data_IF_254288280506
#
_entry.id   IF_254288280506
#
_cell.length_a   1.000
_cell.length_b   1.000
_cell.length_c   1.000
_cell.angle_alpha   90.00
_cell.angle_beta   90.00
_cell.angle_gamma   90.00
#
_symmetry.space_group_name_H-M   'P 1'
#
loop_
_entity.id
_entity.type
_entity.pdbx_description
1 polymer ?
#
# COMPACT_ATOMS: atom_id res chain seq x y z
N UNK A 1 -2.39 -18.73 1.15
CA UNK A 1 -2.96 -18.25 0.33
C UNK A 1 -2.05 -18.33 -0.74
N UNK A 2 -2.48 -18.68 -1.92
CA UNK A 2 -2.26 -18.45 -3.32
C UNK A 2 -1.72 -17.42 -3.79
N UNK A 3 -0.50 -16.88 -4.83
CA UNK A 3 -0.37 -15.77 -5.66
C UNK A 3 -1.45 -15.65 -6.66
N UNK A 4 -1.90 -14.81 -6.71
CA UNK A 4 -3.10 -14.29 -8.26
C UNK A 4 -2.30 -14.22 -9.18
N UNK A 5 -2.83 -14.71 -10.24
CA UNK A 5 -1.99 -14.88 -11.72
C UNK A 5 -1.56 -12.83 -12.30
N UNK A 6 -0.80 -13.41 -12.55
CA UNK A 6 -0.26 -11.49 -13.15
C UNK A 6 -0.43 -11.84 -14.72
N UNK A 7 -0.76 -10.92 -15.22
CA UNK A 7 -0.45 -10.68 -16.75
C UNK A 7 1.05 -10.71 -17.43
N UNK A 8 1.05 -11.46 -18.74
CA UNK A 8 2.37 -12.24 -18.48
C UNK A 8 3.18 -11.13 -19.39
N UNK A 9 2.61 -10.06 -19.54
CA UNK A 9 3.15 -8.74 -20.08
C UNK A 9 3.88 -7.69 -18.82
N UNK A 10 2.91 -7.80 -17.59
CA UNK A 10 3.68 -7.04 -16.23
C UNK A 10 4.25 -7.94 -15.70
N UNK A 11 4.70 -8.89 -15.93
CA UNK A 11 5.48 -9.58 -14.82
C UNK A 11 6.85 -9.33 -14.92
N UNK A 12 7.63 -8.41 -15.85
CA UNK A 12 9.16 -7.95 -15.90
C UNK A 12 8.71 -6.72 -14.66
N UNK A 13 7.91 -5.95 -14.82
CA UNK A 13 7.32 -4.41 -14.26
C UNK A 13 6.93 -5.18 -13.24
N UNK A 14 6.28 -6.01 -12.68
CA UNK A 14 6.28 -6.53 -11.49
C UNK A 14 7.69 -6.53 -10.56
N UNK A 15 8.43 -7.76 -10.98
CA UNK A 15 9.11 -8.02 -10.51
C UNK A 15 10.39 -6.89 -10.19
N UNK A 16 10.54 -5.98 -11.38
CA UNK A 16 11.30 -4.82 -11.07
C UNK A 16 10.90 -4.12 -9.95
N UNK A 17 9.63 -3.65 -9.69
CA UNK A 17 9.48 -2.95 -8.27
C UNK A 17 8.91 -3.86 -7.59
N UNK A 18 8.86 -5.19 -6.95
CA UNK A 18 9.59 -5.23 -6.21
C UNK A 18 10.78 -5.41 -5.60
N UNK A 19 11.67 -5.86 -6.75
CA UNK A 19 13.50 -5.12 -6.44
C UNK A 19 13.71 -4.16 -5.88
N UNK A 20 12.82 -2.77 -6.07
CA UNK A 20 13.10 -1.96 -6.14
C UNK A 20 12.67 -1.70 -4.58
N UNK A 21 11.65 -2.09 -4.19
CA UNK A 21 11.45 -2.09 -3.02
C UNK A 21 11.95 -2.83 -1.79
N UNK A 22 12.46 -3.85 -2.25
CA UNK A 22 13.40 -4.37 -1.58
C UNK A 22 14.65 -3.93 -0.83
N UNK A 23 15.27 -2.71 -2.23
CA UNK A 23 16.70 -2.25 -2.48
C UNK A 23 16.28 -0.92 -1.14
N UNK A 24 14.86 -0.47 -1.52
CA UNK A 24 14.89 0.59 -0.33
C UNK A 24 14.11 0.34 0.70
N UNK A 25 14.75 -1.38 1.50
CA UNK A 25 14.08 -1.52 2.80
C UNK A 25 12.61 -1.35 2.81
N UNK A 26 11.75 -0.86 2.09
CA UNK A 26 10.38 -1.36 2.17
C UNK A 26 9.80 -2.71 2.34
N UNK A 27 10.25 -3.10 1.54
CA UNK A 27 10.00 -5.37 1.65
C UNK A 27 11.27 -5.69 2.13
N UNK A 28 10.81 -6.45 3.03
CA UNK A 28 11.92 -7.73 3.26
C UNK A 28 11.63 -9.42 3.20
N UNK A 29 12.27 -9.69 2.23
CA UNK A 29 12.30 -11.37 2.06
C UNK A 29 11.84 -12.15 3.22
N UNK A 30 10.70 -12.79 3.12
CA UNK A 30 10.16 -13.93 4.21
C UNK A 30 10.48 -15.33 3.75
N UNK A 31 10.57 -16.93 4.07
CA UNK A 31 10.71 -17.89 3.77
C UNK A 31 9.57 -18.56 3.91
N UNK A 32 8.67 -18.24 5.02
CA UNK A 32 7.12 -18.54 5.12
C UNK A 32 6.64 -17.39 6.00
N UNK A 33 5.54 -17.91 5.77
CA UNK A 33 4.50 -16.92 6.55
C UNK A 33 3.23 -17.27 6.57
N UNK A 34 2.60 -17.37 7.84
CA UNK A 34 0.93 -17.43 7.76
C UNK A 34 0.15 -16.93 7.44
N UNK A 35 0.85 -15.51 6.76
CA UNK A 35 -0.23 -14.08 6.41
C UNK A 35 0.31 -14.14 5.26
N UNK A 36 -0.12 -14.95 3.97
CA UNK A 36 0.52 -14.24 2.76
C UNK A 36 -0.68 -13.70 1.96
N UNK A 37 -0.53 -12.68 1.39
CA UNK A 37 -1.94 -11.99 0.74
C UNK A 37 -1.33 -11.88 -0.85
N UNK A 38 -1.73 -11.89 -1.51
CA UNK A 38 -2.23 -11.49 -3.05
C UNK A 38 -1.63 -10.05 -2.78
N UNK A 39 -1.04 -10.00 -4.28
CA UNK A 39 -0.71 -8.50 -4.73
C UNK A 39 -1.36 -8.16 -5.80
N UNK A 40 -1.82 -7.29 -6.02
CA UNK A 40 -2.54 -6.75 -7.42
C UNK A 40 -1.98 -5.75 -7.92
N UNK A 41 -1.17 -5.93 -8.99
CA UNK A 41 -0.70 -4.83 -9.81
C UNK A 41 -1.66 -3.74 -10.57
N UNK A 42 -1.37 -2.43 -10.92
CA UNK A 42 -2.16 -1.55 -11.07
C UNK A 42 -1.25 -0.63 -12.11
N UNK A 43 -1.73 -0.57 -12.97
CA UNK A 43 -0.84 0.38 -14.45
C UNK A 43 -1.02 1.67 -13.82
N UNK A 44 0.03 2.26 -13.96
CA UNK A 44 0.04 3.69 -14.01
C UNK A 44 -0.03 4.49 -15.12
N UNK A 45 -0.46 5.38 -15.41
CA UNK A 45 -0.15 6.62 -16.92
C UNK A 45 1.43 6.74 -17.33
N UNK A 46 1.85 6.79 -16.23
CA UNK A 46 3.44 6.67 -16.60
C UNK A 46 4.26 5.41 -17.19
N UNK A 47 3.31 4.55 -17.54
CA UNK A 47 3.74 2.93 -18.25
C UNK A 47 4.58 2.18 -16.47
N UNK A 48 4.80 3.06 -15.52
CA UNK A 48 5.16 2.38 -14.07
C UNK A 48 4.15 1.37 -13.35
N UNK A 49 4.34 0.30 -12.82
CA UNK A 49 3.47 -0.68 -11.70
C UNK A 49 3.43 -0.07 -10.68
N UNK A 50 2.18 -0.16 -9.88
CA UNK A 50 2.21 0.20 -8.27
C UNK A 50 1.65 -1.18 -7.72
N UNK A 51 2.57 -1.74 -7.06
CA UNK A 51 1.96 -2.97 -6.52
C UNK A 51 1.20 -3.00 -4.95
N UNK A 52 -0.40 -3.09 -5.06
CA UNK A 52 -0.91 -3.27 -4.08
C UNK A 52 -1.35 -4.67 -3.33
N UNK A 53 -1.23 -4.73 -2.40
CA UNK A 53 -1.63 -5.95 -1.56
C UNK A 53 -2.97 -5.98 -1.35
N UNK A 54 -3.73 -7.21 -1.25
CA UNK A 54 -4.96 -7.37 -1.25
C UNK A 54 -5.16 -8.56 -0.03
N UNK A 55 -5.48 -7.00 0.94
CA UNK A 55 -5.80 -7.79 2.09
C UNK A 55 -6.98 -8.12 2.75
N UNK A 56 -7.98 -7.96 2.19
CA UNK A 56 -9.01 -8.77 2.36
C UNK A 56 -9.80 -9.69 3.04
N UNK A 57 -9.12 -10.83 2.59
CA UNK A 57 -9.88 -12.17 3.63
C UNK A 57 -8.33 -12.37 4.06
N UNK A 58 -7.10 -11.88 4.15
CA UNK A 58 -6.17 -12.05 5.39
C UNK A 58 -6.14 -10.99 6.40
N UNK A 59 -5.55 -9.99 6.57
CA UNK A 59 -5.27 -9.11 7.73
C UNK A 59 -6.41 -8.22 8.11
N UNK A 60 -7.42 -8.02 7.03
CA UNK A 60 -8.43 -7.03 6.94
C UNK A 60 -9.47 -7.91 8.38
N UNK A 61 -9.49 -9.17 7.85
CA UNK A 61 -10.21 -10.13 8.82
C UNK A 61 -9.80 -9.35 10.24
N UNK A 62 -9.15 -9.65 10.84
CA UNK A 62 -8.44 -9.51 12.07
C UNK A 62 -8.48 -8.25 12.68
N UNK A 63 -7.96 -6.79 11.73
CA UNK A 63 -8.22 -5.44 12.06
C UNK A 63 -9.50 -5.22 12.46
N UNK A 64 -9.18 -4.23 13.58
CA UNK A 64 -10.19 -3.93 14.42
C UNK A 64 -10.19 -1.85 13.70
N UNK A 65 -11.49 -1.65 13.54
CA UNK A 65 -11.88 -0.56 12.53
C UNK A 65 -11.39 0.66 13.49
N UNK A 66 -10.76 1.79 13.47
CA UNK A 66 -10.57 2.89 13.81
C UNK A 66 -11.72 3.79 13.69
N UNK A 67 -12.50 3.62 14.15
CA UNK A 67 -13.73 4.73 13.95
C UNK A 67 -13.58 6.02 14.09
N UNK A 68 -12.20 6.59 13.58
CA UNK A 68 -11.95 8.07 13.70
C UNK A 68 -12.45 8.64 12.55
N UNK A 69 -13.53 10.10 12.84
CA UNK A 69 -14.57 10.77 11.95
C UNK A 69 -13.61 11.52 11.13
N UNK A 70 -13.48 11.16 9.68
CA UNK A 70 -12.73 12.15 8.76
C UNK A 70 -13.94 13.28 8.64
N UNK A 71 -12.99 14.69 8.91
CA UNK A 71 -13.78 15.91 8.51
C UNK A 71 -14.27 15.73 7.16
N UNK A 72 -15.77 16.07 7.14
CA UNK A 72 -16.44 16.76 5.95
C UNK A 72 -15.66 17.84 4.61
N UNK A 73 -16.50 18.31 4.07
CA UNK A 73 -15.44 18.67 3.09
C UNK A 73 -16.13 20.27 3.35
N UNK A 74 -17.24 20.40 3.19
CA UNK A 74 -17.80 21.31 3.77
C UNK A 74 -17.12 22.55 5.17
N UNK A 75 -16.87 21.46 5.83
CA UNK A 75 -15.96 21.91 7.30
C UNK A 75 -14.93 22.28 7.11
N UNK A 76 -13.93 21.59 6.00
CA UNK A 76 -12.88 21.97 5.57
C UNK A 76 -12.84 23.38 4.68
N UNK A 77 -13.48 23.31 4.20
CA UNK A 77 -13.89 24.45 3.32
C UNK A 77 -14.05 25.93 4.23
N UNK A 78 -15.07 25.60 5.26
CA UNK A 78 -15.23 26.77 6.39
C UNK A 78 -13.94 27.55 7.54
N UNK A 79 -13.36 26.06 7.72
CA UNK A 79 -11.84 26.29 8.09
C UNK A 79 -10.62 27.23 7.07
N UNK A 80 -10.80 27.14 5.88
CA UNK A 80 -10.39 27.67 4.56
C UNK A 80 -10.43 28.91 4.91
N UNK A 81 -11.87 29.85 5.05
CA UNK A 81 -12.69 30.84 4.47
C UNK A 81 -12.01 32.14 5.02
N UNK A 82 -11.59 32.79 4.57
CA UNK A 82 -10.43 34.23 5.23
C UNK A 82 -9.38 34.02 4.97
N UNK A 83 -9.24 32.89 3.97
CA UNK A 83 -7.10 32.23 4.10
C UNK A 83 -6.72 32.96 2.59
N UNK A 84 -5.59 34.28 2.84
CA UNK A 84 -5.08 34.40 1.32
C UNK A 84 -4.37 33.54 0.06
N UNK A 85 -4.26 32.78 1.11
CA UNK A 85 -2.95 31.35 0.46
C UNK A 85 -2.98 29.89 1.13
N UNK A 86 -2.76 29.13 0.48
CA UNK A 86 -3.35 28.13 0.71
C UNK A 86 -2.16 27.29 0.29
N UNK A 87 -1.19 25.78 0.97
CA UNK A 87 -0.22 24.83 0.04
C UNK A 87 -1.23 23.55 -0.22
N UNK A 88 -0.46 23.11 -1.18
CA UNK A 88 -1.25 21.64 -0.92
C UNK A 88 0.08 20.46 -0.69
N UNK A 89 -0.45 20.04 -0.11
CA UNK A 89 1.44 18.48 0.54
C UNK A 89 0.40 17.52 0.27
N UNK A 90 1.26 16.89 -0.88
CA UNK A 90 1.06 15.46 -1.49
C UNK A 90 1.95 14.92 -1.16
N UNK A 91 2.23 13.49 0.02
CA UNK A 91 3.27 13.12 0.29
C UNK A 91 3.05 11.52 -1.08
N UNK A 92 4.29 11.29 -1.09
CA UNK A 92 5.11 10.12 -2.42
C UNK A 92 4.63 8.86 -1.40
N UNK A 93 3.74 7.82 -1.94
CA UNK A 93 4.01 6.56 -1.07
C UNK A 93 3.44 6.53 0.32
N UNK A 94 2.32 7.45 0.66
CA UNK A 94 2.33 7.68 2.10
C UNK A 94 2.55 6.65 3.11
N UNK A 95 1.82 5.56 2.62
CA UNK A 95 1.56 4.27 3.61
C UNK A 95 3.04 3.64 3.90
N UNK A 96 3.69 3.71 2.31
CA UNK A 96 4.85 3.08 2.62
C UNK A 96 6.15 3.54 3.17
N UNK A 97 5.84 5.13 3.82
CA UNK A 97 6.82 5.88 4.52
C UNK A 97 7.01 5.18 6.47
N UNK A 98 5.53 4.65 6.70
CA UNK A 98 5.47 4.09 8.06
C UNK A 98 5.88 2.82 8.00
N UNK A 99 6.86 3.03 8.96
CA UNK A 99 7.23 1.55 9.39
C UNK A 99 6.37 0.76 10.37
N UNK A 100 6.89 -0.84 10.25
CA UNK A 100 5.70 -1.67 11.07
C UNK A 100 6.80 -2.12 12.06
N UNK A 101 6.40 -2.28 13.22
CA UNK A 101 6.69 -3.48 14.20
C UNK A 101 6.83 -4.91 13.43
N UNK A 102 7.80 -5.87 14.10
CA UNK A 102 7.90 -7.48 13.76
C UNK A 102 6.67 -8.10 13.93
N UNK A 103 6.10 -7.76 14.49
CA UNK A 103 4.45 -8.66 14.78
C UNK A 103 3.31 -8.04 13.52
N UNK A 104 3.27 -7.01 13.42
CA UNK A 104 2.65 -6.15 12.66
C UNK A 104 3.02 -6.56 11.11
N UNK A 105 4.39 -6.90 10.94
CA UNK A 105 5.12 -6.96 9.42
C UNK A 105 4.18 -8.30 9.15
N UNK A 106 4.17 -9.72 10.10
CA UNK A 106 4.39 -10.85 9.65
C UNK A 106 2.50 -10.79 9.21
N UNK A 107 1.46 -9.64 9.87
CA UNK A 107 0.49 -9.66 9.16
C UNK A 107 0.27 -8.96 7.60
N UNK A 108 1.26 -8.59 7.26
CA UNK A 108 1.40 -7.67 6.17
C UNK A 108 1.89 -8.57 5.06
N UNK A 109 2.54 -9.18 5.09
CA UNK A 109 3.32 -10.26 4.36
C UNK A 109 2.36 -10.27 2.76
N UNK A 110 3.11 -10.45 1.80
CA UNK A 110 2.38 -10.30 0.56
C UNK A 110 3.34 -11.47 -0.71
N UNK A 111 2.48 -12.18 -0.99
CA UNK A 111 2.95 -13.59 -1.85
C UNK A 111 3.09 -12.72 -3.42
N UNK A 112 4.23 -12.18 -3.85
CA UNK A 112 4.32 -11.46 -5.85
C UNK A 112 5.14 -12.79 -6.22
N UNK A 113 5.76 -13.59 -5.52
CA UNK A 113 6.52 -14.77 -6.47
C UNK A 113 5.89 -15.66 -6.81
#
# INVERSE_FOLDING_TARGET
>A
MKARPVAFALTPKVEQELDKLEKQNILTPVQVSDWASPVVPVLKKNGRVRLCGDFKITSNTCLQIDQYLMPKIDDIFANLAGGQKVSKIDLRQAYLQLPMDEESMKLLTINGR
#
